data_IF_041871571317
#
_entry.id   IF_041871571317
#
_cell.length_a   1.000
_cell.length_b   1.000
_cell.length_c   1.000
_cell.angle_alpha   90.00
_cell.angle_beta   90.00
_cell.angle_gamma   90.00
#
_symmetry.space_group_name_H-M   'P 1'
#
loop_
_entity.id
_entity.type
_entity.pdbx_description
1 polymer ?
#
# COMPACT_ATOMS: atom_id res chain seq x y z
N UNK A 1 -9.05 -3.03 -17.43
CA UNK A 1 -8.76 -3.73 -16.16
C UNK A 1 -9.90 -3.21 -15.23
N UNK A 2 -10.35 -4.12 -14.40
CA UNK A 2 -11.09 -3.62 -13.63
C UNK A 2 -10.43 -3.77 -12.38
N UNK A 3 -11.42 -2.67 -11.67
CA UNK A 3 -10.51 -1.85 -10.25
C UNK A 3 -9.74 -3.39 -9.29
N UNK A 4 -10.69 -3.99 -9.29
CA UNK A 4 -10.28 -5.38 -8.48
C UNK A 4 -9.32 -5.76 -8.94
N UNK A 5 -8.91 -6.25 -10.52
CA UNK A 5 -7.88 -6.58 -10.79
C UNK A 5 -6.14 -5.28 -10.15
N UNK A 6 -6.52 -4.31 -10.56
CA UNK A 6 -5.76 -3.55 -10.54
C UNK A 6 -5.56 -3.71 -9.04
N UNK A 7 -6.48 -3.84 -7.96
CA UNK A 7 -5.64 -3.94 -6.52
C UNK A 7 -5.01 -4.76 -6.24
N UNK A 8 -5.05 -5.97 -7.03
CA UNK A 8 -4.85 -7.60 -6.57
C UNK A 8 -3.84 -7.44 -6.97
N UNK A 9 -3.17 -6.86 -7.98
CA UNK A 9 -2.02 -6.59 -9.03
C UNK A 9 -1.16 -5.52 -7.97
N UNK A 10 -1.49 -4.68 -7.30
CA UNK A 10 -0.95 -3.42 -6.61
C UNK A 10 -0.92 -4.45 -4.94
N UNK A 11 -1.36 -4.92 -4.46
CA UNK A 11 -1.38 -5.64 -3.50
C UNK A 11 -0.45 -6.72 -2.97
N UNK A 12 -0.18 -7.66 -4.36
CA UNK A 12 0.92 -8.65 -4.58
C UNK A 12 1.84 -8.17 -3.60
N UNK A 13 2.25 -6.97 -3.97
CA UNK A 13 3.99 -6.48 -3.04
C UNK A 13 3.96 -6.85 -1.48
N UNK A 14 2.77 -6.05 -1.17
CA UNK A 14 2.19 -6.55 0.00
C UNK A 14 2.43 -7.99 0.67
N UNK A 15 1.91 -8.82 -0.02
CA UNK A 15 1.56 -10.22 -0.01
C UNK A 15 2.63 -10.89 0.00
N UNK A 16 3.62 -10.26 -0.81
CA UNK A 16 5.20 -11.30 -1.25
C UNK A 16 5.91 -10.66 0.02
N UNK A 17 5.79 -9.30 0.74
CA UNK A 17 6.72 -9.13 1.69
C UNK A 17 6.54 -9.80 3.49
N UNK A 18 5.10 -9.93 2.83
CA UNK A 18 4.63 -10.62 4.13
C UNK A 18 4.87 -12.37 4.21
N UNK A 19 5.22 -13.11 2.83
CA UNK A 19 5.64 -14.00 2.73
C UNK A 19 7.23 -14.26 2.83
N UNK A 20 7.65 -13.32 2.59
CA UNK A 20 9.51 -12.90 2.89
C UNK A 20 9.34 -13.14 4.47
N UNK A 21 9.03 -12.41 4.71
CA UNK A 21 9.23 -12.19 6.48
C UNK A 21 8.71 -13.61 7.10
N UNK A 22 8.01 -14.19 6.84
CA UNK A 22 7.12 -15.72 7.57
C UNK A 22 8.33 -16.97 6.88
N UNK A 23 8.90 -16.76 5.96
CA UNK A 23 9.73 -17.69 4.97
C UNK A 23 11.32 -17.38 5.90
N UNK A 24 11.51 -15.73 6.25
CA UNK A 24 13.32 -15.76 7.11
C UNK A 24 13.12 -15.67 7.96
N UNK A 25 12.39 -15.59 8.63
CA UNK A 25 12.15 -15.58 9.91
C UNK A 25 12.43 -16.86 10.83
N UNK A 26 13.48 -16.82 11.54
CA UNK A 26 14.42 -17.77 12.10
C UNK A 26 13.82 -18.09 13.50
N UNK A 27 13.15 -19.48 13.94
CA UNK A 27 12.97 -19.31 15.33
C UNK A 27 14.19 -20.51 16.19
N UNK A 28 15.04 -20.63 15.47
CA UNK A 28 15.55 -22.15 15.94
C UNK A 28 17.02 -22.34 17.03
N UNK A 29 16.27 -22.19 17.77
CA UNK A 29 17.26 -22.57 19.31
C UNK A 29 18.14 -23.41 18.65
N UNK A 30 17.92 -24.51 17.53
CA UNK A 30 18.23 -26.09 17.11
C UNK A 30 19.09 -25.77 15.88
N UNK A 31 20.37 -26.23 16.30
CA UNK A 31 21.36 -26.37 15.13
C UNK A 31 21.16 -27.23 14.03
N UNK A 32 21.55 -27.18 13.06
CA UNK A 32 21.45 -27.96 11.85
C UNK A 32 21.40 -28.96 11.87
N UNK A 33 20.90 -30.05 11.76
CA UNK A 33 20.98 -31.53 11.58
C UNK A 33 22.79 -32.25 10.68
N UNK A 34 23.59 -32.71 12.31
CA UNK A 34 24.90 -32.87 11.34
C UNK A 34 24.99 -33.92 9.78
N UNK A 35 23.79 -34.28 10.18
CA UNK A 35 23.92 -35.13 9.07
C UNK A 35 23.69 -35.00 7.74
N UNK A 36 23.08 -33.06 7.66
CA UNK A 36 22.75 -32.54 6.48
C UNK A 36 23.54 -31.67 6.19
N UNK A 37 24.69 -30.71 7.39
CA UNK A 37 25.94 -30.45 7.30
C UNK A 37 26.72 -30.74 6.13
N UNK A 38 26.68 -32.44 6.62
CA UNK A 38 28.13 -32.81 6.44
C UNK A 38 27.43 -33.32 4.68
N UNK A 39 26.67 -33.59 4.62
CA UNK A 39 26.24 -33.64 3.11
C UNK A 39 26.45 -32.69 1.87
N UNK A 40 25.62 -31.41 2.76
CA UNK A 40 26.05 -30.20 2.52
C UNK A 40 27.46 -29.87 2.14
N UNK A 41 28.27 -30.08 2.97
CA UNK A 41 29.55 -29.15 2.82
C UNK A 41 30.38 -30.23 2.03
N UNK A 42 30.06 -31.44 1.70
CA UNK A 42 30.78 -32.92 1.34
C UNK A 42 30.33 -32.54 -0.17
N UNK A 43 29.17 -31.79 -0.70
CA UNK A 43 28.74 -31.56 -2.46
C UNK A 43 29.79 -31.01 -2.93
N UNK A 44 30.82 -30.49 -2.22
CA UNK A 44 32.05 -29.20 -3.17
C UNK A 44 31.29 -28.08 -3.85
N UNK A 45 30.14 -27.95 -3.67
CA UNK A 45 29.53 -26.43 -4.02
C UNK A 45 30.52 -25.50 -2.90
N UNK A 46 31.15 -24.42 -4.38
CA UNK A 46 32.30 -24.00 -3.94
C UNK A 46 31.62 -22.74 -2.80
N UNK A 47 33.19 -22.19 -2.24
CA UNK A 47 33.27 -21.24 -1.43
C UNK A 47 32.51 -20.95 0.25
N UNK A 48 31.14 -22.16 0.68
CA UNK A 48 30.85 -21.73 1.58
C UNK A 48 31.82 -21.58 2.77
N UNK A 49 30.72 -20.66 3.94
CA UNK A 49 31.58 -20.25 5.31
C UNK A 49 31.44 -21.21 6.10
N UNK A 50 32.11 -22.29 6.52
CA UNK A 50 32.11 -23.94 6.98
C UNK A 50 31.47 -23.65 8.38
N UNK A 51 31.24 -22.61 9.12
CA UNK A 51 30.54 -22.49 10.52
C UNK A 51 29.57 -21.16 10.35
N UNK A 52 28.81 -21.31 11.08
CA UNK A 52 27.51 -20.57 11.17
C UNK A 52 26.92 -19.53 9.98
N UNK A 53 26.93 -20.16 8.69
CA UNK A 53 26.45 -19.99 7.64
C UNK A 53 25.24 -20.28 7.24
N UNK A 54 24.54 -21.37 7.64
CA UNK A 54 23.55 -22.06 7.29
C UNK A 54 22.86 -21.89 7.93
N UNK A 55 21.36 -21.41 7.96
CA UNK A 55 20.55 -21.51 9.20
C UNK A 55 19.22 -21.81 8.85
N UNK A 56 18.02 -22.21 9.58
CA UNK A 56 16.96 -22.90 9.35
C UNK A 56 15.70 -21.85 9.75
N UNK A 57 14.76 -21.54 8.60
CA UNK A 57 13.27 -20.94 9.08
C UNK A 57 12.37 -21.50 9.76
N UNK A 58 11.67 -20.62 10.46
CA UNK A 58 10.67 -21.30 11.39
C UNK A 58 9.78 -22.45 11.00
N UNK A 59 9.29 -22.84 9.64
CA UNK A 59 8.13 -23.51 9.26
C UNK A 59 8.96 -24.32 8.59
N UNK A 60 10.62 -24.84 8.67
CA UNK A 60 11.28 -25.70 8.21
C UNK A 60 11.80 -26.07 6.96
N UNK A 61 11.17 -25.25 6.20
CA UNK A 61 11.25 -24.88 4.48
C UNK A 61 11.67 -24.18 4.04
N UNK A 62 12.99 -23.34 4.33
CA UNK A 62 14.06 -22.82 4.09
C UNK A 62 15.49 -22.68 4.24
N UNK A 63 16.24 -23.59 3.91
CA UNK A 63 17.51 -23.18 4.44
C UNK A 63 18.44 -21.45 3.82
N UNK A 64 18.25 -21.11 4.73
CA UNK A 64 19.48 -19.78 4.73
C UNK A 64 20.40 -20.29 4.51
N UNK A 65 21.72 -19.43 3.27
CA UNK A 65 22.69 -20.56 3.32
C UNK A 65 23.70 -18.29 2.69
N UNK A 66 24.50 -17.93 4.50
CA UNK A 66 25.33 -17.11 4.07
C UNK A 66 26.39 -17.47 3.62
N UNK A 67 26.54 -16.30 2.66
CA UNK A 67 28.03 -16.96 1.62
C UNK A 67 28.91 -15.89 2.65
N UNK A 68 30.25 -16.41 2.27
CA UNK A 68 31.85 -15.90 2.78
C UNK A 68 31.58 -14.13 2.68
N UNK A 69 32.09 -13.20 3.61
CA UNK A 69 31.52 -11.72 3.01
C UNK A 69 30.85 -11.44 2.70
N UNK A 70 29.46 -11.46 2.81
CA UNK A 70 28.31 -11.28 3.10
C UNK A 70 27.88 -10.17 3.86
N UNK A 71 28.70 -10.43 4.67
CA UNK A 71 28.05 -9.52 6.23
C UNK A 71 27.10 -10.03 7.50
N UNK A 72 25.99 -10.72 6.40
CA UNK A 72 24.82 -11.23 7.66
C UNK A 72 25.44 -11.86 9.05
N UNK A 73 24.40 -12.29 9.58
CA UNK A 73 23.98 -13.13 10.70
C UNK A 73 22.76 -13.66 11.04
N UNK A 74 22.79 -14.56 11.75
CA UNK A 74 21.42 -15.14 12.30
C UNK A 74 21.16 -14.22 13.14
N UNK A 75 21.31 -12.87 13.41
CA UNK A 75 20.34 -12.01 14.05
C UNK A 75 19.73 -11.06 13.60
N UNK A 76 19.98 -11.13 11.97
CA UNK A 76 19.59 -10.38 10.59
C UNK A 76 18.35 -10.60 10.36
N UNK A 77 17.65 -12.54 10.87
CA UNK A 77 16.95 -12.65 10.35
C UNK A 77 15.46 -13.10 11.74
N UNK A 78 15.98 -12.99 12.90
CA UNK A 78 15.07 -12.92 14.00
C UNK A 78 13.89 -12.13 13.97
N UNK A 79 13.38 -12.17 14.08
CA UNK A 79 12.02 -11.36 14.03
C UNK A 79 11.77 -10.04 14.20
N UNK A 80 12.94 -9.42 14.94
CA UNK A 80 12.82 -7.97 15.55
C UNK A 80 13.71 -6.83 14.00
N UNK A 81 14.85 -7.71 13.48
CA UNK A 81 15.14 -6.92 12.63
C UNK A 81 14.48 -7.61 10.79
N UNK A 82 13.57 -8.61 10.62
CA UNK A 82 12.55 -8.55 10.19
C UNK A 82 11.84 -7.58 9.71
N UNK A 83 11.33 -6.79 10.96
CA UNK A 83 10.30 -6.41 10.81
C UNK A 83 10.09 -5.40 10.07
N UNK A 84 11.16 -4.63 9.47
CA UNK A 84 11.42 -3.64 7.93
C UNK A 84 10.27 -4.32 6.83
N UNK A 85 10.21 -5.82 6.70
CA UNK A 85 9.20 -6.31 5.62
C UNK A 85 8.10 -6.01 6.24
N UNK A 86 7.20 -6.32 7.36
CA UNK A 86 5.93 -6.48 7.30
C UNK A 86 5.63 -4.79 7.53
N UNK A 87 6.40 -3.67 8.12
CA UNK A 87 6.60 -2.36 7.96
C UNK A 87 5.96 -1.63 6.35
N UNK A 88 6.81 -2.45 5.56
CA UNK A 88 6.70 -2.08 4.35
C UNK A 88 5.34 -2.66 3.64
N UNK A 89 4.99 -3.69 3.79
CA UNK A 89 3.78 -4.60 3.50
C UNK A 89 3.13 -3.32 3.68
N UNK A 90 2.61 -2.73 4.67
CA UNK A 90 2.03 -2.43 5.11
C UNK A 90 1.69 -1.04 4.55
N UNK A 91 2.86 -0.38 4.09
CA UNK A 91 3.11 1.11 3.16
C UNK A 91 2.76 0.36 1.63
N UNK A 92 3.16 -0.97 1.14
CA UNK A 92 2.12 -1.33 -0.14
C UNK A 92 0.92 -1.61 -0.15
N UNK A 93 0.37 -2.02 0.78
CA UNK A 93 -1.09 -2.46 0.91
C UNK A 93 -1.64 -0.97 0.94
N UNK A 94 -1.83 -0.02 1.91
CA UNK A 94 -1.90 1.58 1.50
C UNK A 94 -1.73 1.80 0.27
N UNK A 95 -0.47 1.71 -0.83
CA UNK A 95 0.11 1.99 -2.02
C UNK A 95 -1.21 1.89 -3.00
N UNK A 96 -1.48 0.37 -2.52
CA UNK A 96 -2.64 -0.18 -3.39
C UNK A 96 -3.96 0.14 -3.26
N UNK A 97 -4.33 0.68 -1.89
CA UNK A 97 -5.98 1.41 -1.71
C UNK A 97 -6.13 2.98 -2.81
N UNK A 98 -4.52 3.80 -2.59
CA UNK A 98 -4.49 5.06 -2.60
C UNK A 98 -3.96 5.00 -4.14
N UNK A 99 -3.76 3.67 -5.28
CA UNK A 99 -3.66 3.44 -6.60
C UNK A 99 -5.20 3.20 -7.07
N UNK A 100 -6.20 2.54 -6.27
CA UNK A 100 -7.24 2.57 -6.73
C UNK A 100 -8.40 3.46 -6.40
N UNK A 101 -8.19 4.38 -5.64
CA UNK A 101 -8.62 5.23 -5.74
C UNK A 101 -8.48 6.54 -6.94
N UNK A 102 -6.97 6.64 -7.32
CA UNK A 102 -6.23 7.88 -8.11
C UNK A 102 -7.46 6.67 -9.80
N UNK A 103 -7.06 5.66 -9.59
CA UNK A 103 -8.23 4.84 -11.01
C UNK A 103 -9.31 5.08 -11.01
N UNK A 104 -9.88 5.33 -10.24
CA UNK A 104 -11.92 5.43 -10.09
C UNK A 104 -12.04 6.97 -10.01
N UNK A 105 -11.47 8.09 -9.54
CA UNK A 105 -11.38 9.26 -9.98
C UNK A 105 -11.32 9.72 -11.28
N UNK A 106 -10.08 9.04 -11.66
CA UNK A 106 -9.63 9.19 -13.29
C UNK A 106 -10.76 9.10 -14.45
N UNK A 107 -10.89 7.47 -13.95
CA UNK A 107 -12.34 6.74 -14.92
C UNK A 107 -13.49 7.70 -14.64
N UNK A 108 -14.02 8.21 -13.49
CA UNK A 108 -15.35 9.20 -13.26
C UNK A 108 -15.15 10.80 -13.91
N UNK A 109 -13.45 10.87 -13.49
CA UNK A 109 -13.78 12.28 -14.32
C UNK A 109 -13.44 12.20 -16.09
N UNK A 110 -12.93 11.59 -16.47
CA UNK A 110 -12.97 11.21 -17.72
C UNK A 110 -14.62 11.05 -18.17
N UNK A 111 -15.11 10.51 -17.62
CA UNK A 111 -16.49 9.97 -17.77
C UNK A 111 -17.15 11.60 -18.04
N UNK A 112 -17.31 12.63 -16.92
CA UNK A 112 -17.81 13.60 -16.51
C UNK A 112 -17.71 14.59 -17.69
N UNK A 113 -16.13 14.80 -18.13
CA UNK A 113 -16.05 15.46 -19.20
C UNK A 113 -16.40 15.36 -20.26
N UNK A 114 -17.06 13.80 -20.68
CA UNK A 114 -18.11 13.71 -22.28
C UNK A 114 -18.95 13.81 -21.82
N UNK A 115 -19.71 13.92 -21.14
CA UNK A 115 -21.03 14.14 -20.32
C UNK A 115 -21.35 15.60 -20.19
N UNK A 116 -20.51 16.39 -20.33
CA UNK A 116 -20.07 17.87 -19.69
C UNK A 116 -20.31 18.38 -18.14
N UNK A 117 -20.97 17.57 -17.41
CA UNK A 117 -21.25 17.53 -16.35
C UNK A 117 -20.06 17.57 -15.32
N UNK A 118 -19.06 18.19 -14.87
CA UNK A 118 -17.72 18.30 -14.44
C UNK A 118 -18.34 19.11 -12.94
N UNK A 119 -19.10 19.88 -12.95
CA UNK A 119 -20.07 20.45 -11.44
C UNK A 119 -19.61 19.51 -10.46
N UNK A 120 -19.97 18.04 -11.19
CA UNK A 120 -20.19 17.32 -10.05
C UNK A 120 -18.95 17.02 -8.95
N UNK A 121 -18.02 16.75 -9.91
CA UNK A 121 -16.31 16.65 -8.99
C UNK A 121 -16.31 18.00 -8.09
N UNK A 122 -15.97 19.15 -8.32
CA UNK A 122 -15.74 20.37 -7.65
C UNK A 122 -15.19 20.23 -6.76
N UNK A 123 -16.09 19.69 -5.58
CA UNK A 123 -15.39 18.96 -4.27
C UNK A 123 -13.98 18.84 -4.21
N UNK A 124 -13.84 17.87 -4.96
CA UNK A 124 -12.30 17.75 -5.32
C UNK A 124 -11.71 18.85 -5.32
N UNK A 125 -10.68 19.43 -4.42
CA UNK A 125 -9.52 20.85 -4.68
C UNK A 125 -8.77 20.34 -6.31
N UNK A 126 -9.32 20.10 -7.29
CA UNK A 126 -9.36 20.09 -8.79
C UNK A 126 -9.11 20.77 -9.45
N UNK A 127 -9.62 22.59 -8.62
CA UNK A 127 -9.42 24.01 -9.36
C UNK A 127 -8.85 24.41 -10.01
N UNK A 128 -7.54 23.75 -10.26
CA UNK A 128 -6.59 24.22 -11.51
C UNK A 128 -6.80 23.52 -12.67
N UNK A 129 -7.44 22.01 -12.64
CA UNK A 129 -7.57 21.25 -13.56
C UNK A 129 -8.80 20.88 -14.06
N UNK A 130 -9.92 21.43 -13.32
CA UNK A 130 -11.22 22.36 -13.62
C UNK A 130 -10.91 23.37 -14.41
N UNK A 131 -10.36 24.30 -14.15
CA UNK A 131 -10.19 25.55 -15.16
C UNK A 131 -8.98 25.22 -16.36
N UNK A 132 -8.26 24.23 -16.12
CA UNK A 132 -7.70 24.21 -17.65
C UNK A 132 -9.02 23.16 -18.76
N UNK A 133 -9.85 22.27 -18.07
CA UNK A 133 -10.76 21.80 -18.61
C UNK A 133 -12.12 22.57 -19.27
N UNK A 134 -12.22 23.65 -18.18
CA UNK A 134 -13.02 25.05 -18.71
C UNK A 134 -12.51 25.97 -19.57
N UNK A 135 -11.03 26.34 -19.66
CA UNK A 135 -10.41 27.04 -20.71
C UNK A 135 -10.36 26.36 -21.77
N UNK A 136 -10.22 24.89 -21.86
CA UNK A 136 -10.03 24.13 -22.72
C UNK A 136 -11.39 23.78 -23.82
N UNK A 137 -12.64 24.34 -23.01
CA UNK A 137 -13.77 24.37 -23.92
C UNK A 137 -14.24 25.75 -24.61
N UNK A 138 -13.48 26.28 -23.98
CA UNK A 138 -13.89 27.70 -24.44
C UNK A 138 -13.59 28.24 -26.07
N UNK A 139 -12.37 27.68 -26.74
CA UNK A 139 -12.39 27.71 -28.15
C UNK A 139 -13.80 27.65 -29.04
N UNK A 140 -14.59 28.14 -28.91
CA UNK A 140 -15.67 28.28 -30.28
C UNK A 140 -15.20 28.59 -31.47
N UNK A 141 -15.02 28.20 -32.49
CA UNK A 141 -14.89 28.64 -33.81
C UNK A 141 -16.31 29.58 -34.35
N UNK A 142 -15.20 30.42 -34.97
CA UNK A 142 -16.67 31.30 -35.99
C UNK A 142 -17.65 30.60 -36.22
N UNK A 143 -19.08 30.52 -35.97
CA UNK A 143 -20.40 29.71 -36.16
C UNK A 143 -20.74 28.55 -34.99
N UNK A 144 -19.82 28.34 -33.78
CA UNK A 144 -20.36 27.75 -32.33
C UNK A 144 -19.88 26.33 -32.89
N UNK A 145 -19.38 25.69 -33.57
CA UNK A 145 -18.86 24.33 -33.36
C UNK A 145 -17.88 24.39 -32.30
N UNK A 146 -17.64 23.11 -31.91
CA UNK A 146 -16.13 22.66 -30.83
C UNK A 146 -15.20 22.42 -31.63
N UNK A 147 -14.60 23.15 -31.95
CA UNK A 147 -13.17 22.92 -33.07
C UNK A 147 -12.20 22.20 -32.17
N UNK A 148 -11.82 22.17 -30.85
CA UNK A 148 -11.09 21.25 -30.24
C UNK A 148 -11.74 20.24 -29.37
N UNK A 149 -11.26 18.98 -29.13
CA UNK A 149 -11.05 17.98 -28.03
C UNK A 149 -10.33 17.98 -27.50
N UNK A 150 -9.71 18.89 -26.53
CA UNK A 150 -8.44 19.06 -25.85
C UNK A 150 -8.18 17.88 -24.08
N UNK A 151 -9.55 16.47 -24.73
CA UNK A 151 -9.13 15.78 -23.65
C UNK A 151 -8.04 15.05 -23.35
N UNK A 152 -7.40 14.63 -23.97
CA UNK A 152 -6.11 13.92 -23.77
C UNK A 152 -5.10 15.34 -22.96
N UNK A 153 -5.29 16.34 -23.15
CA UNK A 153 -4.23 17.56 -22.44
C UNK A 153 -4.88 17.78 -21.37
N UNK A 154 -6.59 18.31 -21.07
CA UNK A 154 -7.12 17.83 -19.65
C UNK A 154 -7.30 16.31 -18.76
N UNK A 155 -6.86 15.31 -19.48
CA UNK A 155 -6.45 14.23 -18.52
C UNK A 155 -4.97 14.19 -18.30
N UNK A 156 -4.11 15.09 -19.16
CA UNK A 156 -2.90 14.97 -18.49
C UNK A 156 -2.80 15.29 -17.13
N UNK A 157 -3.99 17.32 -17.46
CA UNK A 157 -3.08 17.92 -16.52
C UNK A 157 -3.93 17.52 -15.24
N UNK A 158 -5.24 17.03 -15.23
CA UNK A 158 -5.71 16.40 -14.13
C UNK A 158 -4.80 14.70 -13.39
N UNK A 159 -4.35 14.41 -14.28
CA UNK A 159 -3.65 13.11 -13.83
C UNK A 159 -2.68 13.43 -12.96
N UNK A 160 -1.70 14.34 -13.71
CA UNK A 160 -0.45 14.88 -13.06
C UNK A 160 -0.72 15.66 -11.60
N UNK A 161 -1.47 16.44 -11.82
CA UNK A 161 -1.92 16.92 -10.21
C UNK A 161 -2.71 15.70 -9.35
N UNK A 162 -3.69 14.84 -9.58
CA UNK A 162 -3.82 13.89 -8.92
C UNK A 162 -2.79 12.88 -8.20
N UNK A 163 -1.91 12.44 -9.25
CA UNK A 163 -0.89 11.11 -9.16
C UNK A 163 -0.06 12.06 -7.90
N UNK A 164 -0.12 13.24 -7.47
CA UNK A 164 0.70 13.92 -6.99
C UNK A 164 0.40 13.91 -5.29
N UNK A 165 -0.83 13.61 -5.35
CA UNK A 165 -1.89 13.84 -3.91
C UNK A 165 -2.27 12.51 -3.19
N UNK A 166 -2.29 12.27 -2.09
CA UNK A 166 -2.54 11.17 -1.50
C UNK A 166 -4.24 11.15 -1.31
N UNK A 167 -4.95 10.33 -1.02
CA UNK A 167 -6.04 9.99 -1.06
C UNK A 167 -6.77 9.49 0.05
N UNK A 168 -5.04 8.99 0.41
CA UNK A 168 -5.42 7.88 1.78
C UNK A 168 -5.76 8.81 3.48
N UNK A 169 -6.06 10.30 3.73
CA UNK A 169 -6.39 10.43 4.73
C UNK A 169 -7.96 9.86 5.31
N UNK A 170 -8.32 10.03 6.20
CA UNK A 170 -9.99 9.29 6.14
C UNK A 170 -10.79 10.86 5.53
N UNK A 171 -10.67 12.02 5.59
CA UNK A 171 -11.27 12.68 4.91
C UNK A 171 -11.47 12.87 3.24
N UNK A 172 -10.17 12.60 2.69
CA UNK A 172 -9.90 12.53 1.44
C UNK A 172 -10.71 11.56 0.63
N UNK A 173 -10.13 9.97 1.37
CA UNK A 173 -11.45 8.86 0.99
C UNK A 173 -12.30 9.10 1.00
N UNK A 174 -13.42 9.54 2.28
CA UNK A 174 -14.70 9.46 2.05
C UNK A 174 -14.82 11.13 0.99
N UNK A 175 -14.46 11.80 0.53
CA UNK A 175 -15.10 12.51 -0.30
C UNK A 175 -14.25 12.61 -1.77
N UNK A 176 -13.93 11.35 -2.24
CA UNK A 176 -13.59 10.50 -3.51
C UNK A 176 -14.58 9.78 -3.77
N UNK A 177 -14.83 8.85 -2.39
CA UNK A 177 -15.73 7.80 -2.39
C UNK A 177 -17.20 8.52 -3.21
N UNK A 178 -17.49 9.49 -2.36
CA UNK A 178 -18.51 10.24 -2.51
C UNK A 178 -18.96 10.89 -3.94
N UNK A 179 -17.47 10.89 -4.61
CA UNK A 179 -17.40 11.56 -5.48
C UNK A 179 -17.68 10.98 -6.96
N UNK A 180 -17.37 9.58 -6.83
CA UNK A 180 -17.42 8.42 -7.32
C UNK A 180 -19.16 8.01 -7.59
N UNK A 181 -20.10 8.65 -6.14
CA UNK A 181 -21.40 8.25 -5.95
C UNK A 181 -21.48 7.32 -4.86
N UNK A 182 -20.73 6.76 -4.09
CA UNK A 182 -20.61 5.84 -3.33
C UNK A 182 -20.69 6.86 -2.02
N UNK A 183 -21.70 6.80 -1.03
CA UNK A 183 -21.65 7.59 0.13
C UNK A 183 -21.36 6.95 0.64
N UNK A 184 -20.97 7.34 1.98
CA UNK A 184 -20.65 6.63 3.66
C UNK A 184 -20.20 5.31 3.56
N UNK A 185 -19.14 5.03 3.12
CA UNK A 185 -18.27 4.00 2.66
C UNK A 185 -17.91 2.87 3.85
N UNK A 186 -17.40 3.63 4.87
CA UNK A 186 -17.22 2.94 6.61
C UNK A 186 -18.27 2.41 7.00
N UNK A 187 -19.86 3.16 6.62
CA UNK A 187 -20.85 2.49 7.27
C UNK A 187 -21.18 1.29 6.41
N UNK A 188 -20.76 0.81 5.40
CA UNK A 188 -21.62 0.03 4.25
C UNK A 188 -20.24 -0.64 4.26
N UNK A 189 -18.86 -0.79 4.92
CA UNK A 189 -17.97 -2.20 4.67
C UNK A 189 -18.16 -2.33 6.30
N UNK A 190 -18.60 -1.40 7.69
CA UNK A 190 -19.11 -2.35 8.38
C UNK A 190 -20.16 -2.81 9.04
N UNK A 191 -21.12 -2.45 8.07
CA UNK A 191 -22.36 -3.77 7.90
C UNK A 191 -22.25 -4.91 7.26
N UNK A 192 -21.06 -4.92 6.49
CA UNK A 192 -20.46 -6.53 5.75
C UNK A 192 -19.96 -7.34 7.01
N UNK A 193 -18.85 -6.17 8.10
CA UNK A 193 -18.19 -7.60 8.62
C UNK A 193 -19.10 -7.88 10.32
N UNK A 194 -18.36 -9.19 11.13
CA UNK A 194 -18.54 -10.45 11.67
C UNK A 194 -18.08 -9.96 12.65
N UNK A 195 -18.14 -9.56 13.69
CA UNK A 195 -19.40 -8.98 14.28
C UNK A 195 -19.41 -7.56 13.66
N UNK A 196 -20.26 -6.96 13.45
CA UNK A 196 -20.33 -5.30 12.50
C UNK A 196 -19.72 -4.37 13.38
N UNK A 197 -19.26 -3.64 12.58
CA UNK A 197 -18.47 -2.65 13.20
C UNK A 197 -18.82 -1.13 12.91
N UNK A 198 -19.07 -0.28 13.96
CA UNK A 198 -19.38 1.48 13.35
C UNK A 198 -18.58 1.83 12.62
N UNK A 199 -19.13 2.83 11.77
CA UNK A 199 -18.36 3.63 10.93
C UNK A 199 -17.64 4.45 11.72
N UNK A 200 -17.25 4.86 12.88
CA UNK A 200 -16.42 5.71 13.64
C UNK A 200 -15.20 4.70 13.84
N UNK A 201 -15.68 3.68 14.41
CA UNK A 201 -14.39 2.46 14.87
C UNK A 201 -13.69 2.37 13.47
N UNK A 202 -14.18 2.06 12.30
CA UNK A 202 -13.47 2.19 10.64
C UNK A 202 -12.62 2.88 10.80
N UNK A 203 -13.28 4.58 11.25
CA UNK A 203 -12.23 5.81 10.43
C UNK A 203 -11.42 5.78 11.55
N UNK A 204 -11.73 5.51 12.68
CA UNK A 204 -10.38 5.42 13.84
C UNK A 204 -9.52 5.00 13.44
N UNK A 205 -10.07 3.24 13.20
CA UNK A 205 -8.94 1.98 12.70
C UNK A 205 -8.01 2.90 11.00
N UNK A 206 -8.65 2.88 10.52
CA UNK A 206 -8.19 4.12 9.21
C UNK A 206 -7.46 5.37 9.46
N UNK A 207 -7.44 5.90 10.05
CA UNK A 207 -6.67 7.17 10.80
C UNK A 207 -5.36 6.91 11.40
N UNK A 208 -5.73 6.05 11.93
CA UNK A 208 -4.75 5.22 12.72
C UNK A 208 -3.45 4.69 12.10
N UNK A 209 -4.49 4.11 10.96
CA UNK A 209 -3.65 3.27 9.80
C UNK A 209 -2.59 4.66 8.67
N UNK A 210 -3.66 5.20 8.65
CA UNK A 210 -2.52 6.44 7.52
C UNK A 210 -1.57 7.53 8.44
N UNK A 211 -1.55 7.36 9.47
CA UNK A 211 -0.92 8.24 10.31
C UNK A 211 0.80 7.10 10.56
N UNK A 212 0.22 6.05 10.76
CA UNK A 212 1.17 5.34 10.72
C UNK A 212 2.18 4.80 9.50
N UNK A 213 1.20 4.86 7.96
CA UNK A 213 2.09 4.88 6.98
C UNK A 213 3.13 5.63 6.79
N UNK A 214 2.46 6.79 7.09
CA UNK A 214 3.42 8.36 6.83
C UNK A 214 4.54 8.50 7.86
N UNK A 215 4.54 7.79 9.26
CA UNK A 215 5.63 7.40 10.13
C UNK A 215 6.88 6.57 9.36
N UNK A 216 6.22 5.84 9.07
CA UNK A 216 6.99 4.21 7.86
C UNK A 216 7.56 5.17 6.81
N UNK A 217 6.70 5.45 6.12
CA UNK A 217 7.06 5.86 4.80
C UNK A 217 8.48 6.73 4.80
N UNK A 218 7.76 8.09 5.67
CA UNK A 218 8.79 9.30 5.72
C UNK A 218 9.62 9.56 6.96
N UNK A 219 9.62 9.08 7.98
CA UNK A 219 9.81 9.24 9.21
C UNK A 219 11.03 8.10 9.41
N UNK A 220 11.26 6.99 8.87
CA UNK A 220 12.12 5.87 9.24
C UNK A 220 11.06 5.32 10.62
N UNK A 221 10.14 5.64 10.79
CA UNK A 221 9.31 4.91 11.87
C UNK A 221 10.06 4.98 13.26
N UNK A 222 10.43 6.41 13.41
CA UNK A 222 10.94 7.29 14.75
C UNK A 222 10.18 7.87 15.60
N UNK A 223 10.73 7.42 17.15
CA UNK A 223 9.56 8.10 17.84
C UNK A 223 10.30 9.70 18.28
N UNK A 224 9.55 10.35 17.51
CA UNK A 224 9.69 12.07 17.84
C UNK A 224 9.24 12.20 19.35
N UNK A 225 11.19 13.03 19.99
CA UNK A 225 11.29 13.28 21.42
C UNK A 225 11.39 14.79 21.22
N UNK A 226 11.51 15.76 21.96
CA UNK A 226 11.06 17.30 21.84
C UNK A 226 12.59 17.46 22.05
N UNK A 227 13.74 16.71 23.04
CA UNK A 227 15.24 16.46 23.06
C UNK A 227 15.09 14.98 23.21
N UNK A 228 16.23 14.75 22.00
CA UNK A 228 16.90 13.15 22.08
C UNK A 228 18.57 13.21 21.94
N UNK A 229 19.30 12.80 22.63
CA UNK A 229 20.59 12.44 22.45
C UNK A 229 20.63 10.61 21.66
N UNK A 230 19.49 10.18 22.01
CA UNK A 230 19.19 8.82 20.59
C UNK A 230 18.40 8.53 19.99
N UNK A 231 18.56 7.58 19.13
CA UNK A 231 17.02 7.70 18.37
C UNK A 231 16.28 6.46 19.07
N UNK A 232 15.24 6.74 18.53
CA UNK A 232 14.54 5.49 19.22
C UNK A 232 13.55 5.09 17.98
N UNK A 233 12.77 3.71 17.80
CA UNK A 233 11.74 3.37 16.67
C UNK A 233 10.80 2.81 17.39
N UNK A 234 9.72 3.11 17.10
CA UNK A 234 8.27 2.64 17.39
C UNK A 234 8.29 1.57 17.55
N UNK A 235 7.86 1.02 18.92
CA UNK A 235 7.94 -0.53 19.05
C UNK A 235 6.29 -1.06 18.64
N UNK A 236 6.62 -2.05 17.75
CA UNK A 236 5.19 -2.44 17.15
C UNK A 236 5.42 -4.04 17.04
N UNK A 237 4.34 -4.82 17.58
CA UNK A 237 4.39 -6.59 17.33
C UNK A 237 4.02 -6.83 15.75
N UNK A 238 4.49 -7.97 15.47
CA UNK A 238 4.49 -8.86 14.53
C UNK A 238 2.96 -9.25 14.26
N UNK A 239 2.19 -9.52 15.27
CA UNK A 239 0.20 -9.29 15.23
C UNK A 239 -0.06 -8.73 15.00
N UNK A 240 0.38 -7.29 15.42
CA UNK A 240 -0.58 -5.95 15.59
C UNK A 240 -0.18 -5.78 13.88
N UNK A 241 0.95 -5.49 12.91
CA UNK A 241 1.23 -5.41 11.56
C UNK A 241 0.52 -6.27 10.90
N UNK A 242 0.50 -7.59 11.10
CA UNK A 242 -0.28 -8.83 10.37
C UNK A 242 -1.97 -8.50 10.12
N UNK A 243 -2.19 -8.16 11.32
CA UNK A 243 -3.63 -7.82 11.63
C UNK A 243 -4.50 -6.12 11.17
N UNK A 244 -2.58 -5.47 11.10
CA UNK A 244 -3.61 -4.09 10.30
C UNK A 244 -3.15 -4.10 8.42
N UNK A 245 -2.14 -5.05 7.98
CA UNK A 245 -2.09 -5.22 6.60
C UNK A 245 -3.46 -6.38 6.43
N UNK A 246 -3.58 -6.94 7.23
CA UNK A 246 -5.09 -7.99 6.91
C UNK A 246 -6.28 -7.52 6.52
N UNK A 247 -6.52 -6.38 7.60
CA UNK A 247 -7.38 -5.09 7.23
C UNK A 247 -7.46 -4.25 6.22
N UNK A 248 -6.32 -3.74 5.98
CA UNK A 248 -6.17 -2.99 4.67
C UNK A 248 -6.57 -3.83 3.39
N UNK A 249 -5.82 -4.76 3.33
CA UNK A 249 -6.42 -5.90 2.34
C UNK A 249 -7.95 -6.53 2.08
N UNK A 250 -8.62 -6.34 3.07
CA UNK A 250 -10.02 -6.67 3.50
C UNK A 250 -10.78 -5.98 2.79
N UNK A 251 -10.72 -4.65 3.84
CA UNK A 251 -11.15 -2.77 3.38
C UNK A 251 -10.55 -2.76 1.31
N UNK A 252 -9.67 -2.78 0.93
CA UNK A 252 -9.04 -2.18 -0.46
C UNK A 252 -9.96 -3.40 -1.17
N UNK A 253 -10.29 -4.69 -1.32
CA UNK A 253 -10.82 -5.65 -1.46
C UNK A 253 -12.34 -5.11 -1.47
N UNK A 254 -13.27 -4.87 -0.82
CA UNK A 254 -14.19 -4.14 -0.74
C UNK A 254 -14.30 -3.03 -1.36
N UNK A 255 -13.54 -1.84 -1.16
CA UNK A 255 -13.46 -0.70 -1.89
C UNK A 255 -13.72 -0.69 -3.47
N UNK A 256 -12.38 -2.03 -3.85
CA UNK A 256 -12.43 -2.09 -5.12
C UNK A 256 -13.56 -2.56 -5.92
N UNK A 257 -14.28 -3.34 -5.54
CA UNK A 257 -15.57 -3.91 -5.78
C UNK A 257 -16.81 -2.97 -5.68
N UNK A 258 -16.60 -1.86 -4.80
CA UNK A 258 -17.60 -1.18 -4.52
C UNK A 258 -17.69 -0.29 -5.86
N UNK A 259 -16.45 0.43 -5.92
CA UNK A 259 -16.49 1.71 -7.05
C UNK A 259 -16.02 0.99 -8.59
N UNK A 260 -15.97 -0.47 -8.69
CA UNK A 260 -15.77 -0.66 -10.18
C UNK A 260 -17.28 -1.08 -10.25
N UNK A 261 -18.03 -1.04 -9.77
CA UNK A 261 -19.64 -1.03 -9.98
C UNK A 261 -20.33 0.19 -10.17
#
# INVERSE_FOLDING_TARGET
>A
MKLSDTFLEAVCHSDQLVHLYDRLKTKNLRAIRPEWEKRFLAAKLTNWPKKKGIWRSKNDSVLIVGVKGGGLSHKDFEAAALLVLLRSALVFAMAAIDKILHESVSKRFVALAKTEKLDSIVRLELSKSYRIAIESRVRKGKGGKIRSRPGSKIKAAVLDKMYRESFLSTNRLQEVCAACGKNKIFDRYGKTLRPQKSADHLQQEWARLYTRRNHMAHECDIVRKSKAKKIHFQKISETELKSDIAFIRAFGKYLAGELGR
#
